data_IF_346184482598
#
_entry.id   IF_346184482598
#
_cell.length_a   1.000
_cell.length_b   1.000
_cell.length_c   1.000
_cell.angle_alpha   90.00
_cell.angle_beta   90.00
_cell.angle_gamma   90.00
#
_symmetry.space_group_name_H-M   'P 1'
#
loop_
_entity.id
_entity.type
_entity.pdbx_description
1 polymer ?
#
# COMPACT_ATOMS: atom_id res chain seq x y z
N UNK A 1 -63.41 6.70 -57.58
CA UNK A 1 -62.66 6.60 -59.03
C UNK A 1 -61.21 6.18 -58.39
N UNK A 2 -59.72 6.08 -58.23
CA UNK A 2 -60.26 4.14 -57.77
C UNK A 2 -58.24 4.36 -57.43
N UNK A 3 -58.26 3.24 -56.71
CA UNK A 3 -57.02 2.55 -56.01
C UNK A 3 -55.51 2.89 -57.07
N UNK A 4 -54.33 2.44 -56.38
CA UNK A 4 -53.60 1.58 -56.76
C UNK A 4 -52.22 2.19 -56.81
N UNK A 5 -51.46 2.19 -55.57
CA UNK A 5 -50.23 1.11 -54.91
C UNK A 5 -49.83 0.63 -56.48
N UNK A 6 -48.57 0.71 -56.53
CA UNK A 6 -47.01 -0.06 -56.64
C UNK A 6 -46.08 -0.37 -55.65
N UNK A 7 -46.26 -1.35 -55.21
CA UNK A 7 -45.47 -2.29 -54.27
C UNK A 7 -43.44 -2.47 -54.94
N UNK A 8 -42.48 -2.54 -54.62
CA UNK A 8 -41.55 -3.22 -54.68
C UNK A 8 -41.48 -4.04 -53.78
N UNK A 9 -41.03 -5.66 -54.09
CA UNK A 9 -40.66 -6.94 -53.28
C UNK A 9 -39.78 -6.36 -52.48
N UNK A 10 -39.73 -7.32 -51.09
CA UNK A 10 -38.63 -7.65 -50.47
C UNK A 10 -37.55 -8.11 -50.64
N UNK A 11 -36.31 -8.22 -50.15
CA UNK A 11 -35.66 -9.03 -49.69
C UNK A 11 -35.37 -8.72 -48.44
N UNK A 12 -35.89 -9.90 -47.63
CA UNK A 12 -35.59 -10.26 -46.13
C UNK A 12 -33.71 -10.94 -46.01
N UNK A 13 -33.36 -10.59 -45.03
CA UNK A 13 -32.58 -10.97 -44.44
C UNK A 13 -32.65 -11.05 -42.81
N UNK A 14 -32.40 -12.21 -42.49
CA UNK A 14 -32.91 -12.47 -40.45
C UNK A 14 -31.84 -11.52 -39.88
N UNK A 15 -32.36 -10.80 -39.59
CA UNK A 15 -31.06 -9.93 -37.93
C UNK A 15 -31.83 -11.16 -37.16
N UNK A 16 -30.83 -12.04 -36.96
CA UNK A 16 -30.96 -12.46 -35.27
C UNK A 16 -30.96 -11.66 -34.45
N UNK A 17 -31.65 -11.73 -33.15
CA UNK A 17 -31.76 -11.24 -31.73
C UNK A 17 -30.83 -11.91 -30.84
N UNK A 18 -29.58 -11.90 -31.36
CA UNK A 18 -28.45 -12.03 -30.55
C UNK A 18 -28.52 -10.88 -29.09
N UNK A 19 -29.69 -11.36 -28.30
CA UNK A 19 -29.44 -10.90 -26.93
C UNK A 19 -28.44 -10.04 -26.09
N UNK A 20 -28.12 -9.18 -26.45
CA UNK A 20 -26.79 -8.26 -25.82
C UNK A 20 -27.16 -8.87 -23.86
N UNK A 21 -25.84 -9.60 -24.08
CA UNK A 21 -25.37 -10.55 -22.47
C UNK A 21 -24.98 -8.82 -22.01
N UNK A 22 -25.51 -8.50 -21.07
CA UNK A 22 -24.35 -7.44 -20.15
C UNK A 22 -23.37 -8.39 -19.75
N UNK A 23 -22.13 -7.78 -19.67
CA UNK A 23 -20.75 -8.95 -19.49
C UNK A 23 -20.85 -8.97 -18.13
N UNK A 24 -21.06 -10.63 -17.78
CA UNK A 24 -20.97 -11.19 -16.23
C UNK A 24 -19.51 -10.19 -15.90
N UNK A 25 -20.14 -9.87 -14.82
CA UNK A 25 -18.53 -10.09 -13.67
C UNK A 25 -17.83 -11.23 -13.27
N UNK A 26 -16.80 -11.47 -13.71
CA UNK A 26 -16.58 -13.00 -13.43
C UNK A 26 -16.60 -13.31 -11.67
N UNK A 27 -17.71 -14.63 -11.85
CA UNK A 27 -17.64 -15.04 -10.61
C UNK A 27 -16.73 -15.67 -9.92
N UNK A 28 -16.54 -15.58 -8.33
CA UNK A 28 -15.47 -15.88 -7.24
C UNK A 28 -15.30 -17.17 -8.00
N UNK A 29 -13.51 -17.31 -8.62
CA UNK A 29 -12.99 -19.24 -8.53
C UNK A 29 -13.75 -19.21 -6.92
N UNK A 30 -14.20 -21.08 -7.01
CA UNK A 30 -14.30 -21.99 -6.47
C UNK A 30 -13.88 -21.98 -4.66
N UNK A 31 -14.47 -21.41 -3.90
CA UNK A 31 -14.45 -21.21 -2.23
C UNK A 31 -13.98 -22.90 -1.87
N UNK A 32 -13.34 -23.77 -2.33
CA UNK A 32 -13.31 -25.13 -1.83
C UNK A 32 -11.74 -25.47 -2.58
N UNK A 33 -10.99 -24.73 -2.64
CA UNK A 33 -9.11 -24.99 -2.40
C UNK A 33 -8.74 -24.16 -1.46
N UNK A 34 -8.95 -23.50 -0.23
CA UNK A 34 -8.45 -22.76 0.51
C UNK A 34 -7.98 -23.89 1.26
N UNK A 35 -6.66 -24.32 1.10
CA UNK A 35 -6.03 -24.93 1.96
C UNK A 35 -6.14 -24.57 3.62
N UNK A 36 -6.46 -25.03 4.32
CA UNK A 36 -7.00 -24.87 5.80
C UNK A 36 -5.66 -23.70 5.81
N UNK A 37 -6.29 -22.55 6.27
CA UNK A 37 -5.90 -21.70 6.88
C UNK A 37 -5.12 -22.57 8.59
N UNK A 38 -3.33 -22.64 8.71
CA UNK A 38 -3.69 -23.46 10.27
C UNK A 38 -4.00 -22.53 11.07
N UNK A 39 -4.57 -23.15 11.92
CA UNK A 39 -5.69 -22.26 13.70
C UNK A 39 -4.02 -21.68 13.75
N UNK A 40 -4.68 -20.35 14.26
CA UNK A 40 -3.47 -19.56 14.53
C UNK A 40 -3.14 -20.41 15.94
N UNK A 41 -2.09 -21.10 16.11
CA UNK A 41 -1.08 -21.46 17.35
C UNK A 41 -0.50 -19.93 18.22
N UNK A 42 -0.43 -19.62 19.37
CA UNK A 42 0.07 -18.69 19.74
C UNK A 42 1.56 -18.35 19.46
N UNK A 43 1.89 -18.25 18.38
CA UNK A 43 3.45 -17.85 18.08
C UNK A 43 3.30 -16.63 17.44
N UNK A 44 3.75 -16.09 18.03
CA UNK A 44 4.45 -14.06 17.98
C UNK A 44 5.54 -14.27 16.62
N UNK A 45 5.17 -15.12 15.97
CA UNK A 45 6.09 -14.99 14.71
C UNK A 45 5.32 -15.80 13.47
N UNK A 46 4.96 -14.97 12.34
CA UNK A 46 4.16 -15.34 11.28
C UNK A 46 5.52 -16.29 10.46
N UNK A 47 5.23 -17.35 10.23
CA UNK A 47 5.89 -18.29 9.32
C UNK A 47 5.50 -18.55 7.97
N UNK A 48 5.49 -17.41 7.23
CA UNK A 48 4.90 -17.45 5.84
C UNK A 48 5.37 -18.64 4.97
N UNK A 49 5.41 -19.85 4.37
CA UNK A 49 6.30 -20.87 3.91
C UNK A 49 6.51 -20.21 2.51
N UNK A 50 7.01 -19.36 2.09
CA UNK A 50 7.57 -18.42 1.30
C UNK A 50 8.25 -17.40 1.72
N UNK A 51 7.95 -16.74 2.49
CA UNK A 51 7.97 -15.13 3.46
C UNK A 51 8.66 -14.88 4.23
N UNK A 52 9.99 -15.20 4.88
CA UNK A 52 10.77 -15.26 6.13
C UNK A 52 9.79 -15.16 7.52
N UNK A 53 10.79 -14.57 8.21
CA UNK A 53 10.19 -14.35 9.93
C UNK A 53 9.83 -12.63 9.74
N UNK A 54 8.42 -12.34 10.37
CA UNK A 54 8.56 -11.26 11.09
C UNK A 54 7.57 -11.16 12.31
N UNK A 55 8.26 -10.64 13.44
CA UNK A 55 7.61 -10.63 14.89
C UNK A 55 6.87 -9.62 15.27
N UNK A 56 6.03 -10.40 16.06
CA UNK A 56 5.26 -9.04 16.81
C UNK A 56 6.12 -7.73 17.57
N UNK A 57 5.94 -6.77 17.38
CA UNK A 57 6.31 -5.94 18.62
C UNK A 57 5.51 -5.60 19.93
N UNK A 58 5.87 -5.74 20.93
CA UNK A 58 5.29 -5.53 22.18
C UNK A 58 6.19 -4.09 23.18
N UNK A 59 5.82 -2.99 23.48
CA UNK A 59 6.23 -1.87 23.58
C UNK A 59 6.18 -2.15 25.26
N UNK A 60 5.36 -2.88 25.73
CA UNK A 60 5.86 -2.93 27.45
C UNK A 60 6.80 -4.32 27.37
N UNK A 61 7.42 -4.91 26.49
CA UNK A 61 7.98 -6.01 26.86
C UNK A 61 9.33 -5.54 26.52
N UNK A 62 9.77 -4.91 25.13
CA UNK A 62 10.73 -4.19 24.52
C UNK A 62 10.54 -2.54 24.24
N UNK A 63 10.79 -1.73 25.59
CA UNK A 63 10.89 -0.88 25.74
C UNK A 63 11.94 -0.41 24.55
N UNK A 64 11.64 0.48 23.59
CA UNK A 64 12.47 1.02 22.86
C UNK A 64 13.07 2.53 23.28
N UNK A 65 12.18 2.84 24.57
CA UNK A 65 12.41 4.41 24.60
C UNK A 65 11.51 5.27 24.03
N UNK A 66 13.02 6.30 23.67
CA UNK A 66 12.69 7.07 22.61
C UNK A 66 12.48 6.83 21.15
N UNK A 67 13.00 5.27 21.33
CA UNK A 67 13.79 5.49 19.19
C UNK A 67 12.51 4.94 18.96
N UNK A 68 12.76 5.02 17.51
CA UNK A 68 11.83 4.81 16.25
C UNK A 68 12.17 3.87 15.60
N UNK A 69 11.08 3.08 16.11
CA UNK A 69 10.29 1.16 15.47
C UNK A 69 9.73 1.77 14.27
N UNK A 70 10.11 0.62 13.26
CA UNK A 70 9.66 0.84 11.72
C UNK A 70 9.07 -0.76 12.12
N UNK A 71 7.26 -0.31 12.21
CA UNK A 71 6.31 -1.02 12.21
C UNK A 71 5.22 -1.42 10.89
N UNK A 72 4.99 -2.79 11.10
CA UNK A 72 4.22 -2.99 9.97
C UNK A 72 2.62 -3.13 10.39
N UNK A 73 1.87 -2.87 10.20
CA UNK A 73 0.34 -2.90 10.50
C UNK A 73 0.37 -4.66 9.61
N UNK A 74 -0.27 -5.50 10.72
CA UNK A 74 -1.09 -6.63 10.19
C UNK A 74 -2.72 -6.12 10.03
N UNK A 75 -3.08 -6.53 8.83
CA UNK A 75 -4.80 -6.29 8.40
C UNK A 75 -5.23 -8.08 7.53
N UNK A 76 -6.49 -7.56 7.78
CA UNK A 76 -7.16 -9.00 7.16
C UNK A 76 -7.21 -8.51 5.74
N UNK A 77 -7.31 -9.29 4.69
CA UNK A 77 -7.67 -9.53 3.06
C UNK A 77 -6.56 -9.29 2.35
N UNK A 78 -5.34 -8.79 2.52
CA UNK A 78 -4.54 -8.43 1.44
C UNK A 78 -3.32 -9.55 2.20
N UNK A 79 -1.75 -9.03 1.82
CA UNK A 79 -1.04 -9.58 1.97
C UNK A 79 0.47 -8.68 2.54
N UNK A 80 0.05 -8.30 3.95
CA UNK A 80 0.47 -7.22 4.00
C UNK A 80 2.13 -7.91 4.92
N UNK A 81 2.79 -9.16 4.89
CA UNK A 81 4.09 -9.34 4.87
C UNK A 81 4.49 -9.46 3.57
N UNK A 82 4.29 -8.86 2.83
CA UNK A 82 5.07 -8.93 1.38
C UNK A 82 6.64 -8.46 1.77
N UNK A 83 7.53 -8.49 0.70
CA UNK A 83 9.14 -8.47 0.41
C UNK A 83 9.76 -8.65 1.97
N UNK A 84 9.60 -9.34 2.91
CA UNK A 84 10.23 -10.32 3.95
C UNK A 84 11.31 -11.23 3.64
N UNK A 85 11.17 -12.11 2.37
CA UNK A 85 11.88 -12.34 1.97
C UNK A 85 13.10 -12.26 1.38
N UNK A 86 14.56 -12.59 1.90
CA UNK A 86 15.65 -12.26 1.07
C UNK A 86 15.51 -13.30 -0.44
N UNK A 87 14.46 -12.63 -1.13
CA UNK A 87 14.28 -13.07 -2.46
C UNK A 87 15.08 -12.00 -3.61
N UNK A 88 15.73 -11.10 -3.63
CA UNK A 88 16.36 -10.10 -4.08
C UNK A 88 17.68 -8.98 -3.99
N UNK A 89 18.38 -9.81 -2.17
CA UNK A 89 19.35 -9.65 -1.96
C UNK A 89 19.36 -9.08 -0.20
N UNK A 90 18.37 -8.87 0.22
CA UNK A 90 17.92 -8.26 1.33
C UNK A 90 16.08 -8.52 1.70
N UNK A 91 15.98 -8.60 3.32
CA UNK A 91 14.78 -7.91 3.26
C UNK A 91 14.73 -6.42 3.70
N UNK A 92 13.58 -6.12 2.84
CA UNK A 92 13.43 -4.67 2.80
C UNK A 92 13.57 -4.09 4.16
N UNK A 93 12.44 -4.01 4.79
CA UNK A 93 11.94 -2.95 6.18
C UNK A 93 13.96 -3.53 6.90
N UNK A 94 14.40 -4.38 7.12
CA UNK A 94 15.53 -4.55 7.94
C UNK A 94 16.96 -3.47 6.90
N UNK A 95 16.90 -3.77 5.59
CA UNK A 95 17.47 -2.64 5.16
C UNK A 95 17.40 -1.36 4.89
N UNK A 96 16.18 -0.95 4.98
CA UNK A 96 15.78 -0.01 5.11
C UNK A 96 15.77 1.03 6.67
N UNK A 97 15.85 0.62 7.50
CA UNK A 97 16.04 0.76 9.05
C UNK A 97 17.37 0.98 9.53
N UNK A 98 18.50 0.10 9.02
CA UNK A 98 19.73 0.32 8.60
C UNK A 98 20.26 1.16 7.85
N UNK A 99 19.55 1.29 6.69
CA UNK A 99 20.04 2.91 5.81
C UNK A 99 19.92 4.12 6.92
N UNK A 100 18.55 3.79 7.49
CA UNK A 100 17.89 5.42 7.90
C UNK A 100 18.81 5.62 9.63
N UNK A 101 19.21 4.15 10.33
CA UNK A 101 20.09 4.59 11.53
C UNK A 101 21.42 4.57 10.97
N UNK A 102 22.10 4.73 9.56
CA UNK A 102 23.44 5.28 9.69
C UNK A 102 23.54 6.29 8.48
N UNK A 103 22.41 7.00 7.81
CA UNK A 103 22.53 7.80 7.30
C UNK A 103 21.74 9.15 7.64
N UNK A 104 20.48 9.14 8.90
CA UNK A 104 20.35 9.91 9.48
C UNK A 104 20.48 9.81 10.92
N UNK A 105 20.14 11.65 11.65
CA UNK A 105 20.19 11.52 12.53
C UNK A 105 19.01 10.90 13.95
N UNK A 106 18.25 10.13 13.47
CA UNK A 106 16.94 9.63 14.32
C UNK A 106 17.25 8.49 14.96
N UNK A 107 17.10 8.08 16.16
CA UNK A 107 17.46 7.09 16.58
C UNK A 107 16.57 5.73 16.48
N UNK A 108 16.99 4.74 15.71
CA UNK A 108 15.77 3.61 15.04
C UNK A 108 16.55 2.16 16.42
N UNK A 109 15.49 2.03 16.33
CA UNK A 109 15.79 0.46 16.99
C UNK A 109 15.88 -0.55 16.27
N UNK A 110 17.04 -1.26 16.07
CA UNK A 110 17.12 -2.14 15.10
C UNK A 110 17.04 -3.63 15.46
N UNK A 111 16.31 -4.38 14.57
CA UNK A 111 16.08 -5.91 15.03
C UNK A 111 16.60 -6.91 14.51
N UNK A 112 16.68 -8.07 14.74
CA UNK A 112 16.67 -9.15 13.42
C UNK A 112 16.07 -9.34 12.35
N UNK A 113 14.82 -9.52 12.74
CA UNK A 113 13.79 -9.44 11.81
C UNK A 113 12.55 -8.48 12.08
N UNK A 114 11.83 -7.98 10.88
CA UNK A 114 11.01 -6.96 10.97
C UNK A 114 9.77 -7.12 11.66
N UNK A 115 9.02 -6.25 11.95
CA UNK A 115 8.50 -5.97 13.22
C UNK A 115 6.82 -5.54 12.64
N UNK A 116 6.35 -6.70 13.06
CA UNK A 116 4.45 -6.16 13.00
C UNK A 116 3.83 -5.41 14.43
N UNK A 117 2.39 -5.11 14.01
CA UNK A 117 1.53 -4.93 14.92
C UNK A 117 0.25 -5.26 14.33
N UNK A 118 -0.61 -5.48 15.19
CA UNK A 118 -2.30 -5.86 14.57
C UNK A 118 -3.22 -5.09 14.67
N UNK A 119 -3.92 -4.44 13.47
CA UNK A 119 -4.65 -3.77 13.86
C UNK A 119 -6.27 -3.91 14.88
N UNK A 120 -6.34 -5.16 15.84
CA UNK A 120 -6.68 -5.32 16.43
C UNK A 120 -6.11 -5.55 17.96
N UNK A 121 -4.61 -4.97 17.81
CA UNK A 121 -4.19 -4.87 19.29
C UNK A 121 -3.84 -3.61 19.69
N UNK A 122 -4.03 -3.01 20.79
CA UNK A 122 -4.12 -1.68 21.64
C UNK A 122 -3.14 -1.20 21.07
N UNK A 123 -1.41 -2.13 21.31
CA UNK A 123 -0.80 -1.41 21.12
C UNK A 123 -0.60 -0.34 19.39
N UNK A 124 -1.31 -0.79 18.89
CA UNK A 124 -1.69 0.18 17.81
C UNK A 124 -1.52 1.82 17.87
N UNK A 125 -1.61 2.58 19.59
CA UNK A 125 -1.93 3.43 19.33
C UNK A 125 -0.48 4.29 19.89
N UNK A 126 0.62 2.95 19.89
CA UNK A 126 1.80 3.16 20.82
C UNK A 126 2.53 3.49 19.70
N UNK A 127 2.61 3.73 18.11
CA UNK A 127 3.12 3.72 17.26
C UNK A 127 3.08 4.95 16.65
N UNK A 128 3.50 6.06 16.26
CA UNK A 128 3.67 7.45 15.58
C UNK A 128 3.30 7.23 14.38
N UNK A 129 3.95 5.98 13.62
CA UNK A 129 4.47 5.74 12.22
C UNK A 129 4.01 4.26 11.71
N UNK A 130 2.97 3.93 11.13
CA UNK A 130 2.70 2.79 10.79
C UNK A 130 3.24 2.21 8.87
N UNK A 131 3.55 1.58 8.37
CA UNK A 131 3.87 1.00 7.49
C UNK A 131 3.18 0.28 7.01
N UNK A 132 2.47 -0.02 5.34
CA UNK A 132 1.35 -0.43 4.82
C UNK A 132 2.00 -0.87 3.46
N UNK A 133 1.58 -2.08 3.31
CA UNK A 133 1.91 -2.91 1.87
C UNK A 133 1.33 -3.97 1.79
N UNK A 134 1.20 -4.44 0.24
CA UNK A 134 0.57 -5.58 -0.36
C UNK A 134 0.24 -5.54 -1.97
N UNK A 135 -0.16 -6.30 -2.13
CA UNK A 135 -0.38 -6.67 -3.56
C UNK A 135 -1.84 -6.07 -4.35
N UNK A 136 -2.57 -6.66 -2.78
CA UNK A 136 -3.77 -6.70 -2.63
C UNK A 136 -4.64 -5.83 -0.91
N UNK A 137 -5.44 -4.88 -1.30
CA UNK A 137 -6.30 -4.10 -0.14
C UNK A 137 -6.53 -5.11 0.87
N UNK A 138 -6.15 -4.22 1.74
CA UNK A 138 -7.33 -4.50 2.85
C UNK A 138 -8.39 -4.68 3.03
N UNK A 139 -9.22 -5.15 4.09
CA UNK A 139 -10.70 -5.82 3.99
C UNK A 139 -11.22 -5.40 5.30
N UNK A 140 -11.24 -4.35 6.42
CA UNK A 140 -11.15 -3.62 7.40
C UNK A 140 -12.58 -4.02 7.43
N UNK A 141 -12.75 -4.28 9.10
CA UNK A 141 -14.26 -4.80 9.89
C UNK A 141 -14.75 -3.31 9.59
N UNK A 142 -16.04 -3.29 10.70
CA UNK A 142 -16.22 -1.62 11.22
C UNK A 142 -15.69 -1.26 12.30
N UNK A 143 -15.13 -2.50 12.96
CA UNK A 143 -14.41 -2.36 14.32
C UNK A 143 -12.84 -1.49 14.13
N UNK A 144 -12.26 -2.43 12.95
CA UNK A 144 -10.75 -2.05 12.79
C UNK A 144 -11.14 -0.74 11.60
N UNK A 145 -12.41 -0.48 11.15
CA UNK A 145 -11.94 1.15 10.88
C UNK A 145 -12.02 1.89 11.37
N UNK A 146 -13.15 2.01 13.02
CA UNK A 146 -12.79 2.70 14.05
C UNK A 146 -11.53 2.64 14.32
N UNK A 147 -10.91 1.36 15.10
CA UNK A 147 -9.43 1.98 15.94
C UNK A 147 -8.70 2.37 14.80
N UNK A 148 -8.41 2.34 13.45
CA UNK A 148 -7.97 2.98 11.96
C UNK A 148 -8.20 4.64 12.21
N UNK A 149 -9.55 4.93 12.11
CA UNK A 149 -9.87 6.24 12.58
C UNK A 149 -9.18 6.59 13.66
N UNK A 150 -9.50 6.40 14.95
CA UNK A 150 -8.82 7.03 16.38
C UNK A 150 -7.26 7.16 16.03
N UNK A 151 -6.75 6.01 15.54
CA UNK A 151 -4.73 6.33 15.25
C UNK A 151 -4.78 7.42 14.70
N UNK A 152 -5.69 7.88 13.94
CA UNK A 152 -5.38 8.92 12.39
C UNK A 152 -5.69 10.21 13.14
N UNK A 153 -7.43 10.14 13.90
CA UNK A 153 -7.26 11.07 14.34
C UNK A 153 -6.52 11.81 15.84
N UNK A 154 -5.52 10.59 16.24
CA UNK A 154 -4.99 11.04 17.45
C UNK A 154 -3.22 11.51 16.93
N UNK A 155 -3.21 11.70 15.89
CA UNK A 155 -1.80 11.71 15.41
C UNK A 155 -1.03 10.82 14.20
N UNK A 156 -1.48 9.91 14.34
CA UNK A 156 -0.53 8.82 13.26
C UNK A 156 -0.79 8.82 11.99
N UNK A 157 0.26 8.24 11.66
CA UNK A 157 0.84 8.54 10.07
C UNK A 157 1.06 6.95 9.98
N UNK A 158 0.58 7.06 8.89
CA UNK A 158 0.14 5.67 7.98
C UNK A 158 0.85 5.94 6.39
N UNK A 159 2.29 5.02 6.15
CA UNK A 159 2.73 5.24 4.99
C UNK A 159 2.08 3.66 4.55
N UNK A 160 1.52 3.91 3.21
CA UNK A 160 0.92 2.98 2.29
C UNK A 160 1.79 2.89 1.15
N UNK A 161 1.94 1.92 1.32
CA UNK A 161 2.60 1.07 -0.32
C UNK A 161 1.57 0.26 -1.40
N UNK A 162 1.63 0.42 -2.53
CA UNK A 162 0.79 -0.28 -3.74
C UNK A 162 2.17 -1.57 -4.34
N UNK A 163 2.16 -2.81 -3.55
CA UNK A 163 3.37 -3.66 -3.78
C UNK A 163 3.51 -3.92 -5.11
N UNK A 164 2.64 -3.22 -6.14
CA UNK A 164 2.83 -4.21 -7.88
C UNK A 164 1.68 -2.71 -8.33
N UNK A 165 2.30 -1.89 -8.99
CA UNK A 165 1.42 -0.68 -9.37
C UNK A 165 0.93 -1.44 -10.77
N UNK A 166 1.69 -2.49 -11.19
CA UNK A 166 1.82 -2.68 -12.61
C UNK A 166 0.22 -3.61 -13.01
N UNK A 167 -0.06 -4.51 -11.67
CA UNK A 167 -1.18 -4.89 -11.70
C UNK A 167 -2.64 -3.97 -11.89
N UNK A 168 -3.45 -4.89 -12.25
CA UNK A 168 -4.91 -4.04 -12.73
C UNK A 168 -4.53 -3.22 -13.55
N UNK A 169 -3.79 -3.20 -14.91
CA UNK A 169 -3.56 -3.06 -16.00
C UNK A 169 -2.85 -1.29 -15.42
N UNK A 170 -1.87 -1.69 -14.87
CA UNK A 170 -1.26 -0.63 -14.44
C UNK A 170 -1.87 0.53 -13.49
N UNK A 171 -2.92 0.36 -12.63
CA UNK A 171 -3.19 0.86 -11.54
C UNK A 171 -3.45 0.17 -10.25
N UNK A 172 -2.41 -0.95 -9.87
CA UNK A 172 -2.65 -1.46 -8.47
C UNK A 172 -4.04 -1.95 -8.04
N UNK A 173 -4.06 -2.27 -7.12
CA UNK A 173 -5.31 -3.13 -5.94
C UNK A 173 -5.07 -2.17 -4.82
N UNK A 174 -4.11 -1.50 -4.50
CA UNK A 174 -4.14 -1.10 -2.60
C UNK A 174 -4.87 0.67 -3.15
N UNK A 175 -4.27 1.42 -3.98
CA UNK A 175 -5.06 2.89 -4.12
C UNK A 175 -6.29 2.64 -4.42
N UNK A 176 -7.10 1.71 -4.51
CA UNK A 176 -9.13 1.27 -4.37
C UNK A 176 -9.03 1.25 -3.25
N UNK A 177 -8.76 0.56 -2.99
CA UNK A 177 -8.93 0.44 -1.13
C UNK A 177 -8.66 1.54 -0.40
N UNK A 178 -7.24 2.22 -0.52
CA UNK A 178 -7.26 3.28 0.12
C UNK A 178 -8.41 4.56 -0.24
N UNK A 179 -8.71 4.70 -1.26
CA UNK A 179 -9.57 5.56 -1.42
C UNK A 179 -10.92 5.20 -0.86
N UNK A 180 -11.80 4.03 -0.98
CA UNK A 180 -12.65 3.96 -0.22
C UNK A 180 -12.87 3.65 1.70
N UNK A 181 -11.51 3.47 1.67
CA UNK A 181 -11.44 3.34 2.93
C UNK A 181 -11.69 5.17 3.20
N UNK A 182 -11.06 6.20 2.71
CA UNK A 182 -10.92 7.32 3.08
C UNK A 182 -12.53 8.15 3.06
N UNK A 183 -13.18 7.58 1.78
CA UNK A 183 -14.59 7.96 1.77
C UNK A 183 -15.29 7.56 2.71
N UNK A 184 -15.33 6.15 3.30
CA UNK A 184 -15.91 5.46 4.91
C UNK A 184 -15.67 5.85 5.89
N UNK A 185 -14.39 6.56 6.57
CA UNK A 185 -13.65 7.39 7.21
C UNK A 185 -13.80 8.48 7.44
N UNK A 186 -14.10 9.33 6.68
CA UNK A 186 -13.50 10.62 6.45
C UNK A 186 -14.23 11.44 4.99
N UNK A 187 -15.27 11.22 4.67
CA UNK A 187 -15.91 11.86 3.51
C UNK A 187 -15.96 13.09 3.49
N UNK A 188 -15.40 13.86 3.91
CA UNK A 188 -15.22 15.50 3.87
C UNK A 188 -13.62 15.52 3.23
N UNK A 189 -12.76 14.36 3.71
CA UNK A 189 -11.05 14.66 3.56
C UNK A 189 -10.71 14.07 1.74
N UNK A 190 -10.01 14.43 1.03
CA UNK A 190 -9.97 14.57 -0.26
C UNK A 190 -8.44 13.88 -0.39
N UNK A 191 -7.64 12.89 -1.35
CA UNK A 191 -7.02 12.53 -1.91
C UNK A 191 -5.99 13.10 -2.65
N UNK A 192 -4.82 13.76 -2.48
CA UNK A 192 -5.10 15.07 -3.31
C UNK A 192 -3.42 14.48 -3.86
N UNK A 193 -2.54 14.53 -5.13
CA UNK A 193 -1.78 14.26 -5.67
C UNK A 193 -0.35 15.22 -4.89
N UNK A 194 0.51 14.51 -4.72
CA UNK A 194 1.93 15.66 -3.53
C UNK A 194 2.70 16.04 -5.26
N UNK A 195 2.73 17.22 -5.18
CA UNK A 195 3.69 18.59 -5.44
C UNK A 195 4.94 18.35 -5.03
N UNK A 196 5.86 18.36 -6.14
CA UNK A 196 7.29 18.38 -5.89
C UNK A 196 7.80 18.98 -4.72
N UNK A 197 7.00 20.29 -4.34
CA UNK A 197 7.66 21.70 -3.59
C UNK A 197 6.94 20.87 -2.04
N UNK A 198 6.19 19.88 -1.75
CA UNK A 198 5.62 19.45 -0.85
C UNK A 198 7.26 19.12 -0.20
N UNK A 199 6.58 19.49 1.38
CA UNK A 199 7.85 19.89 2.32
C UNK A 199 8.62 18.17 2.33
N UNK A 200 7.34 17.00 2.37
CA UNK A 200 7.77 15.92 2.59
C UNK A 200 8.78 15.13 1.50
N UNK A 201 9.14 16.38 0.56
CA UNK A 201 10.66 15.56 -0.49
C UNK A 201 11.35 16.44 -0.27
N UNK A 202 11.68 16.87 1.16
CA UNK A 202 12.62 18.17 1.57
C UNK A 202 13.00 17.54 2.78
N UNK A 203 12.34 17.08 3.51
CA UNK A 203 12.87 16.97 5.01
C UNK A 203 14.04 16.25 5.21
N UNK A 204 14.65 15.81 5.09
CA UNK A 204 16.05 14.84 5.34
C UNK A 204 16.64 15.47 3.94
N UNK A 205 16.72 15.04 3.06
CA UNK A 205 17.45 14.77 1.43
C UNK A 205 16.08 16.15 0.41
N UNK A 206 17.28 16.49 -0.42
CA UNK A 206 15.95 17.25 -1.14
C UNK A 206 15.99 16.80 -2.81
N UNK A 207 14.64 16.52 -2.78
CA UNK A 207 13.95 15.70 -4.39
C UNK A 207 13.20 16.62 -5.43
N UNK A 208 14.59 16.88 -6.18
CA UNK A 208 14.01 18.07 -7.65
C UNK A 208 12.91 17.30 -8.60
N UNK A 209 13.18 15.77 -8.70
CA UNK A 209 12.39 15.58 -9.49
C UNK A 209 11.69 13.84 -8.91
N UNK A 210 10.73 13.34 -9.28
CA UNK A 210 10.45 11.99 -8.77
C UNK A 210 10.85 10.76 -9.75
N UNK A 211 11.37 10.42 -8.70
CA UNK A 211 11.90 8.80 -9.89
C UNK A 211 10.92 7.63 -9.19
N UNK A 212 10.57 7.70 -8.22
CA UNK A 212 8.98 6.55 -7.67
C UNK A 212 10.20 5.30 -6.96
N UNK A 213 9.37 4.59 -6.59
CA UNK A 213 9.93 3.12 -6.28
C UNK A 213 10.69 1.90 -6.49
N UNK A 214 10.23 1.03 -7.28
CA UNK A 214 10.72 -0.48 -8.32
C UNK A 214 10.60 -0.11 -9.54
N UNK A 215 8.94 0.44 -9.66
CA UNK A 215 8.17 0.29 -11.17
C UNK A 215 7.91 1.98 -11.21
N UNK A 216 8.25 2.79 -12.16
CA UNK A 216 7.38 3.85 -12.92
C UNK A 216 6.39 3.62 -13.85
N UNK A 217 4.88 3.75 -13.23
CA UNK A 217 3.90 2.81 -14.72
C UNK A 217 2.82 4.74 -14.76
N UNK A 218 3.13 4.93 -15.73
CA UNK A 218 2.34 5.88 -15.94
C UNK A 218 0.94 5.34 -16.74
N UNK A 219 -0.16 6.29 -16.56
CA UNK A 219 -0.13 7.47 -15.64
C UNK A 219 -0.43 7.81 -13.73
N UNK A 220 -0.77 6.44 -13.56
CA UNK A 220 -1.03 5.95 -11.96
C UNK A 220 0.03 5.32 -10.68
N UNK A 221 1.23 5.57 -11.44
CA UNK A 221 2.64 5.16 -10.72
C UNK A 221 3.73 6.27 -10.76
N UNK A 222 3.31 7.64 -11.24
CA UNK A 222 4.19 8.69 -11.12
C UNK A 222 4.44 9.60 -10.54
N UNK A 223 3.28 9.32 -8.93
CA UNK A 223 3.30 10.83 -8.29
C UNK A 223 2.74 10.14 -6.78
N UNK A 224 3.11 10.57 -5.48
CA UNK A 224 2.28 9.62 -4.41
C UNK A 224 1.07 10.89 -4.17
N UNK A 225 0.64 10.57 -3.51
CA UNK A 225 -0.59 11.03 -2.86
C UNK A 225 -0.65 10.93 -1.28
N UNK A 226 -1.64 11.99 -0.71
CA UNK A 226 -1.66 12.15 0.56
C UNK A 226 -2.97 12.57 0.96
N UNK A 227 -3.57 12.18 1.92
CA UNK A 227 -4.52 12.75 2.55
C UNK A 227 -4.37 13.64 3.73
N UNK A 228 -4.77 14.85 3.91
CA UNK A 228 -4.23 15.82 5.08
C UNK A 228 -5.33 15.73 6.31
N UNK A 229 -4.71 15.91 7.31
CA UNK A 229 -5.32 16.03 8.58
C UNK A 229 -5.17 17.09 9.18
N UNK A 230 -5.92 18.42 9.02
CA UNK A 230 -5.79 20.01 9.47
C UNK A 230 -4.41 20.24 8.36
N UNK A 231 -3.19 20.51 8.97
CA UNK A 231 -1.73 20.98 8.55
C UNK A 231 -0.79 19.90 8.04
N UNK A 232 -1.72 18.89 8.65
CA UNK A 232 -0.44 17.30 8.50
C UNK A 232 -1.23 16.47 7.67
N UNK A 233 -0.31 15.82 7.20
CA UNK A 233 -0.48 14.58 6.48
C UNK A 233 -0.66 13.56 7.19
N UNK A 234 -1.89 12.59 7.25
CA UNK A 234 -2.19 11.41 8.20
C UNK A 234 -2.08 10.60 7.32
N UNK A 235 -2.08 10.52 6.06
CA UNK A 235 -1.68 9.10 5.42
C UNK A 235 -1.01 9.40 4.15
N UNK A 236 -0.35 8.83 3.78
CA UNK A 236 1.13 9.12 2.47
C UNK A 236 0.84 7.38 1.48
N UNK A 237 0.50 8.03 0.20
CA UNK A 237 0.40 7.17 -0.50
C UNK A 237 1.02 7.04 -1.66
N UNK A 238 2.49 6.02 -1.56
CA UNK A 238 3.39 5.72 -2.83
C UNK A 238 2.89 4.36 -3.71
N UNK A 239 2.56 4.89 -4.89
CA UNK A 239 1.82 3.72 -5.42
C UNK A 239 3.06 3.01 -5.98
N UNK A 240 4.51 3.46 -6.40
CA UNK A 240 5.46 3.04 -6.93
C UNK A 240 6.66 2.06 -6.18
N UNK A 241 5.72 1.55 -4.88
CA UNK A 241 6.71 0.85 -4.00
C UNK A 241 7.99 0.89 -3.40
N UNK A 242 8.41 1.80 -2.72
CA UNK A 242 9.89 1.85 -1.98
C UNK A 242 10.29 0.83 -1.89
N UNK A 243 9.39 0.05 -1.07
CA UNK A 243 10.02 -1.33 -0.35
C UNK A 243 10.39 -2.48 -1.31
N UNK A 244 9.84 -2.38 -2.69
CA UNK A 244 10.69 -3.26 -3.51
C UNK A 244 11.98 -2.71 -3.83
N UNK A 245 12.30 -1.40 -4.12
CA UNK A 245 13.03 -0.96 -4.34
C UNK A 245 14.54 -1.43 -3.18
N UNK A 246 13.83 -1.23 -2.09
CA UNK A 246 14.88 -1.69 -0.82
C UNK A 246 14.99 -2.94 -0.60
N UNK A 247 14.07 -3.32 -0.59
CA UNK A 247 14.82 -5.21 -1.13
C UNK A 247 15.63 -5.83 -1.93
N UNK A 248 15.84 -4.69 -3.14
CA UNK A 248 17.24 -5.00 -4.18
C UNK A 248 16.34 -5.32 -5.27
N UNK A 249 15.48 -4.87 -6.01
CA UNK A 249 14.37 -5.58 -6.91
C UNK A 249 15.00 -4.39 -8.14
N UNK A 250 14.86 -4.64 -9.53
CA UNK A 250 15.59 -3.93 -10.75
C UNK A 250 14.79 -2.47 -10.25
N UNK A 251 14.82 -1.65 -10.66
CA UNK A 251 14.37 -0.22 -10.77
C UNK A 251 14.36 0.46 -12.02
N UNK A 252 13.41 0.39 -12.43
CA UNK A 252 12.95 0.65 -14.12
C UNK A 252 12.44 2.34 -14.08
N UNK A 253 12.06 3.17 -14.95
CA UNK A 253 13.16 3.36 -15.68
C UNK A 253 14.65 3.30 -15.45
N UNK A 254 14.76 4.20 -14.02
CA UNK A 254 16.03 4.88 -13.46
C UNK A 254 17.09 3.94 -13.12
N UNK A 255 16.94 2.73 -12.58
CA UNK A 255 17.77 1.70 -12.32
C UNK A 255 18.55 2.26 -10.81
N UNK A 256 19.58 1.95 -10.62
CA UNK A 256 20.23 2.32 -9.16
C UNK A 256 20.16 3.77 -8.43
N UNK A 257 19.71 4.76 -9.63
CA UNK A 257 19.59 6.11 -8.93
C UNK A 257 18.18 6.33 -8.81
N UNK A 258 17.39 5.94 -9.63
CA UNK A 258 16.20 5.92 -8.77
C UNK A 258 15.86 4.60 -7.26
N UNK A 259 16.47 3.87 -7.33
CA UNK A 259 16.86 3.26 -6.05
C UNK A 259 17.41 3.79 -4.80
N UNK A 260 18.71 4.49 -5.24
CA UNK A 260 18.93 5.86 -3.92
C UNK A 260 17.82 6.51 -4.15
N UNK A 261 16.84 7.39 -4.89
CA UNK A 261 16.01 8.30 -4.46
C UNK A 261 14.70 7.24 -3.41
N UNK A 262 14.67 6.35 -4.08
CA UNK A 262 13.62 5.73 -3.03
C UNK A 262 14.07 5.29 -2.05
N UNK A 263 15.10 5.16 -1.48
CA UNK A 263 15.57 5.08 0.17
C UNK A 263 15.42 6.55 1.04
N UNK A 264 16.37 7.48 -0.14
CA UNK A 264 16.34 8.90 0.27
C UNK A 264 14.65 9.39 0.57
N UNK A 265 13.43 8.86 -0.36
CA UNK A 265 12.22 8.94 0.16
C UNK A 265 11.75 8.44 1.09
N UNK A 266 12.21 7.22 1.43
CA UNK A 266 11.78 6.30 2.79
C UNK A 266 12.36 7.21 3.78
N UNK A 267 13.21 7.81 4.07
CA UNK A 267 13.99 8.96 5.23
C UNK A 267 13.37 9.86 5.11
N UNK A 268 13.13 10.52 3.87
CA UNK A 268 12.29 11.67 3.71
C UNK A 268 11.01 11.69 4.62
N UNK A 269 9.92 10.76 4.10
CA UNK A 269 8.81 10.39 4.56
C UNK A 269 8.48 10.01 5.90
N UNK A 270 9.94 9.35 6.87
CA UNK A 270 9.88 8.85 8.18
C UNK A 270 10.34 10.49 9.04
N UNK A 271 11.20 11.08 8.34
CA UNK A 271 11.63 12.82 8.75
C UNK A 271 10.48 13.50 9.16
N UNK A 272 9.93 13.68 7.63
CA UNK A 272 8.63 14.32 8.00
C UNK A 272 7.48 13.60 9.05
N UNK A 273 7.32 12.66 8.83
CA UNK A 273 5.91 11.95 9.85
C UNK A 273 6.73 12.26 11.58
N UNK A 274 7.74 12.69 12.00
CA UNK A 274 8.77 12.57 13.19
C UNK A 274 8.83 14.04 13.52
N UNK A 275 8.73 15.28 12.76
CA UNK A 275 8.79 16.23 12.83
C UNK A 275 7.59 17.23 13.63
#
# INVERSE_FOLDING_TARGET
MTTHRRTFLKKSVKLATTGLLLPQLPIFADDNNLTEIPSENETNTYQGSRYGTIDQHWPDKEPTGEKFVFIRLKYPGGDWYTNLVDYYRWPSDLRFTQMLDRQTNIDVALYSNPQFVSIDDDYLFAYPYLFVTGHVGFRFSQEQKWRLKEYLERGGFLHIEDCDVRLNGGRGFMREAVRLLIKELFPEKKVERLDLSHPIYHSIYDHNEYLGGDKLVKPYGCYDEAITFDDRIGIYFCPSDLNCAWEGRPCSPGGEEQRQWAFEQGMNVVGYALS
#
